data_IF_220294723181
#
_entry.id   IF_220294723181
#
_cell.length_a   1.000
_cell.length_b   1.000
_cell.length_c   1.000
_cell.angle_alpha   90.00
_cell.angle_beta   90.00
_cell.angle_gamma   90.00
#
_symmetry.space_group_name_H-M   'P 1'
#
loop_
_entity.id
_entity.type
_entity.pdbx_description
1 polymer ?
#
# COMPACT_ATOMS: atom_id res chain seq x y z
N UNK A 1 -2.37 -9.68 -14.99
CA UNK A 1 -2.73 -8.53 -14.91
C UNK A 1 -3.07 -7.50 -15.99
N UNK A 2 -3.77 -6.91 -16.54
CA UNK A 2 -3.39 -5.90 -17.49
C UNK A 2 -2.78 -4.64 -16.92
N UNK A 3 -1.81 -4.03 -18.06
CA UNK A 3 -1.12 -2.83 -17.63
C UNK A 3 -2.24 -2.09 -17.54
N UNK A 4 -1.87 -1.57 -16.20
CA UNK A 4 -2.89 -0.11 -15.63
C UNK A 4 -3.96 -0.51 -14.75
N UNK A 5 -3.61 -1.43 -14.07
CA UNK A 5 -4.84 -1.82 -13.38
C UNK A 5 -5.03 -0.91 -12.15
N UNK A 6 -5.98 -0.65 -11.86
CA UNK A 6 -6.47 -0.19 -10.31
C UNK A 6 -5.81 -0.30 -8.93
N UNK A 7 -5.43 0.09 -7.97
CA UNK A 7 -5.01 -1.32 -6.88
C UNK A 7 -5.37 0.25 -5.94
N UNK A 8 -6.44 -0.63 -4.93
CA UNK A 8 -7.66 0.36 -4.20
C UNK A 8 -6.69 -0.17 -2.80
N UNK A 9 -5.69 0.76 -1.97
CA UNK A 9 -4.81 1.02 -0.73
C UNK A 9 -5.95 0.95 -0.13
N UNK A 10 -6.21 0.16 0.84
CA UNK A 10 -6.96 0.77 2.25
C UNK A 10 -6.20 0.50 3.42
N UNK A 11 -5.77 1.77 4.05
CA UNK A 11 -5.42 1.83 5.66
C UNK A 11 -5.84 2.71 6.27
N UNK A 12 -5.22 1.36 7.44
CA UNK A 12 -5.77 2.14 8.69
C UNK A 12 -5.35 3.06 9.69
N UNK A 13 -5.37 3.97 10.26
CA UNK A 13 -4.86 4.86 11.40
C UNK A 13 -3.86 4.12 11.62
N UNK A 14 -2.41 4.56 12.26
CA UNK A 14 -1.63 4.20 13.02
C UNK A 14 -0.72 5.75 14.09
N UNK A 15 -0.42 4.80 14.87
CA UNK A 15 -0.14 6.15 16.00
C UNK A 15 1.53 6.50 15.52
N UNK A 16 1.60 7.79 15.20
CA UNK A 16 3.23 8.24 15.33
C UNK A 16 2.89 9.66 16.15
N UNK A 17 3.99 9.80 16.53
CA UNK A 17 4.39 11.19 17.60
C UNK A 17 3.12 11.35 18.68
N UNK A 18 3.03 10.19 19.33
CA UNK A 18 1.79 10.03 20.24
C UNK A 18 0.63 9.97 19.93
N UNK A 19 0.12 10.30 18.90
CA UNK A 19 -1.46 10.69 18.37
C UNK A 19 -1.71 9.81 16.96
N UNK A 20 -2.71 8.85 16.92
CA UNK A 20 -3.08 7.89 16.38
C UNK A 20 -3.97 8.75 15.30
N UNK A 21 -4.20 8.42 14.15
CA UNK A 21 -4.45 9.04 13.08
C UNK A 21 -4.59 8.42 11.34
N UNK A 22 -5.23 8.91 10.75
CA UNK A 22 -5.29 7.79 9.43
C UNK A 22 -3.91 8.69 8.64
N UNK A 23 -2.44 8.38 8.67
CA UNK A 23 -1.60 9.16 7.43
C UNK A 23 -1.20 8.50 6.40
N UNK A 24 -0.31 9.16 5.46
CA UNK A 24 0.00 8.56 4.61
C UNK A 24 1.32 8.62 3.84
N UNK A 25 2.48 9.29 5.34
CA UNK A 25 3.66 9.17 5.11
C UNK A 25 4.21 7.82 4.21
N UNK A 26 4.33 6.92 5.16
CA UNK A 26 4.31 5.64 4.88
C UNK A 26 4.14 4.87 3.82
N UNK A 27 2.81 5.39 2.94
CA UNK A 27 2.37 4.46 2.22
C UNK A 27 2.79 5.67 0.73
N UNK A 28 3.63 6.59 0.76
CA UNK A 28 4.44 7.03 -0.08
C UNK A 28 5.41 6.43 -1.17
N UNK A 29 5.89 5.40 -0.34
CA UNK A 29 7.19 4.47 -0.93
C UNK A 29 6.09 3.35 -1.94
N UNK A 30 5.18 3.16 -1.15
CA UNK A 30 4.26 2.15 -2.09
C UNK A 30 3.69 2.17 -2.77
N UNK A 31 2.77 3.68 -3.22
CA UNK A 31 2.19 4.18 -3.99
C UNK A 31 3.21 4.15 -5.60
N UNK A 32 4.43 5.13 -5.20
CA UNK A 32 5.49 5.35 -6.38
C UNK A 32 5.89 3.78 -6.65
N UNK A 33 6.24 3.14 -5.77
CA UNK A 33 6.65 1.31 -6.39
C UNK A 33 5.62 0.74 -7.04
N UNK A 34 4.30 1.11 -6.80
CA UNK A 34 3.13 0.86 -7.92
C UNK A 34 3.11 1.19 -9.03
N UNK A 35 3.45 2.63 -8.54
CA UNK A 35 3.26 3.54 -9.84
C UNK A 35 4.47 3.34 -11.03
N UNK A 36 5.46 3.27 -10.29
CA UNK A 36 6.59 2.26 -11.27
C UNK A 36 6.42 1.08 -12.20
N UNK A 37 5.78 0.34 -11.70
CA UNK A 37 5.13 -0.86 -12.28
C UNK A 37 4.41 -0.24 -13.47
N UNK A 38 3.63 0.64 -13.43
CA UNK A 38 2.33 1.03 -14.28
C UNK A 38 1.22 0.77 -13.90
N UNK A 39 1.04 0.90 -11.95
CA UNK A 39 -0.37 0.66 -11.58
C UNK A 39 -0.77 1.77 -11.07
N UNK A 40 -1.86 2.25 -10.88
CA UNK A 40 -2.93 3.56 -10.39
C UNK A 40 -2.76 2.80 -8.95
N UNK A 41 -3.25 3.85 -7.88
CA UNK A 41 -3.08 3.44 -6.47
C UNK A 41 -4.04 4.78 -6.15
N UNK A 42 -5.44 4.23 -5.52
CA UNK A 42 -6.12 4.88 -5.02
C UNK A 42 -6.29 4.86 -3.30
N UNK A 43 -5.81 5.66 -2.69
CA UNK A 43 -6.39 5.86 -0.81
C UNK A 43 -7.57 5.59 -0.66
N UNK A 44 -7.50 5.04 0.46
CA UNK A 44 -8.97 4.54 1.03
C UNK A 44 -9.14 4.76 2.68
N UNK A 45 -9.37 4.75 3.52
CA UNK A 45 -9.32 4.94 4.88
C UNK A 45 -10.12 3.62 5.76
N UNK A 46 -9.73 2.92 6.24
CA UNK A 46 -10.21 2.25 7.14
C UNK A 46 -10.13 2.29 8.35
N UNK A 47 -10.84 1.30 9.27
CA UNK A 47 -10.97 1.74 10.73
C UNK A 47 -9.85 0.91 11.25
N UNK A 48 -9.55 -0.18 10.99
CA UNK A 48 -8.75 -1.94 11.62
C UNK A 48 -7.27 -1.04 11.77
N UNK A 49 -6.81 -0.64 12.81
CA UNK A 49 -5.73 -0.10 13.52
C UNK A 49 -3.93 -0.86 12.64
N UNK A 50 -3.07 -0.05 12.48
CA UNK A 50 -2.38 0.19 11.69
C UNK A 50 -2.32 -0.77 10.51
N UNK A 51 -3.10 -1.43 9.39
CA UNK A 51 -3.52 -2.04 8.55
C UNK A 51 -3.25 -1.64 7.27
N UNK A 52 -2.81 -2.13 6.60
CA UNK A 52 -3.19 -2.15 5.14
C UNK A 52 -3.24 -3.35 4.27
N UNK A 53 -4.58 -2.86 3.24
CA UNK A 53 -4.83 -4.00 2.37
C UNK A 53 -4.90 -3.18 0.82
N UNK A 54 -3.98 -4.23 0.22
CA UNK A 54 -4.15 -3.93 -1.19
C UNK A 54 -5.49 -4.65 -2.32
N UNK A 55 -6.44 -3.97 -2.63
CA UNK A 55 -7.58 -4.55 -2.86
C UNK A 55 -7.26 -4.06 -4.91
N UNK A 56 -7.53 -5.42 -5.71
CA UNK A 56 -7.24 -5.04 -6.74
C UNK A 56 -8.49 -5.63 -7.77
N UNK A 57 -9.20 -5.36 -8.63
CA UNK A 57 -10.83 -5.92 -8.85
C UNK A 57 -11.84 -5.99 -8.09
N UNK A 58 -11.72 -5.66 -6.85
CA UNK A 58 -12.93 -6.15 -5.59
C UNK A 58 -12.30 -7.51 -4.21
N UNK A 59 -10.81 -7.87 -4.97
CA UNK A 59 -10.11 -9.00 -4.20
C UNK A 59 -9.17 -8.26 -3.04
N UNK A 60 -8.94 -8.94 -2.25
CA UNK A 60 -7.65 -8.58 -1.86
C UNK A 60 -6.44 -9.22 -1.66
N UNK A 61 -5.44 -8.92 -2.49
CA UNK A 61 -4.30 -9.33 -2.81
C UNK A 61 -3.06 -9.43 -2.33
N UNK A 62 -2.85 -8.70 -1.02
CA UNK A 62 -2.12 -8.35 0.20
C UNK A 62 -2.42 -7.72 1.04
N UNK A 63 -1.95 -7.83 2.06
CA UNK A 63 -2.30 -7.26 3.84
C UNK A 63 -1.11 -7.11 4.65
N UNK A 64 -0.70 -5.98 4.76
CA UNK A 64 0.91 -5.78 5.76
C UNK A 64 0.49 -4.46 6.54
N UNK A 65 1.22 -4.49 7.85
CA UNK A 65 1.26 -3.93 8.90
C UNK A 65 1.78 -2.23 8.18
N UNK A 66 1.05 -1.05 8.47
CA UNK A 66 1.87 0.35 8.30
C UNK A 66 3.19 1.22 8.75
N UNK A 67 3.24 0.12 9.84
CA UNK A 67 4.51 0.53 10.65
C UNK A 67 5.66 -0.68 10.08
N UNK A 68 5.21 -1.14 9.19
CA UNK A 68 6.50 -2.21 9.10
C UNK A 68 6.88 -1.55 7.51
N UNK A 69 6.44 -0.59 7.03
CA UNK A 69 6.46 0.25 5.38
C UNK A 69 7.38 1.30 5.83
N UNK A 70 8.42 1.58 5.04
CA UNK A 70 9.73 2.33 5.21
C UNK A 70 8.94 3.47 5.24
N UNK A 71 9.38 4.69 5.74
CA UNK A 71 8.93 6.22 6.22
C UNK A 71 9.03 6.94 4.42
N UNK A 72 8.20 7.50 4.06
CA UNK A 72 8.43 8.30 2.52
C UNK A 72 9.25 7.34 1.65
N UNK A 73 10.48 8.07 0.48
CA UNK A 73 10.53 7.72 -0.48
C UNK A 73 10.39 7.38 -1.24
N UNK A 74 10.60 6.09 -2.33
CA UNK A 74 10.26 5.96 -3.86
C UNK A 74 9.98 4.38 -3.61
N UNK A 75 9.98 3.28 -2.47
CA UNK A 75 9.92 2.08 -2.13
C UNK A 75 10.79 1.09 -2.72
N UNK A 76 11.73 1.51 -3.28
CA UNK A 76 12.34 0.51 -3.98
C UNK A 76 13.49 -0.24 -3.22
N UNK A 77 13.73 -0.38 -2.15
CA UNK A 77 14.31 -0.63 -1.23
C UNK A 77 13.67 -1.63 -0.17
N UNK A 78 12.78 -1.04 0.05
CA UNK A 78 11.39 -1.79 1.02
C UNK A 78 11.39 -2.95 0.43
N UNK A 79 11.51 -4.04 1.33
CA UNK A 79 10.98 -5.21 0.65
C UNK A 79 9.28 -5.54 0.50
N UNK A 80 8.40 -5.06 1.52
CA UNK A 80 6.93 -5.12 1.59
C UNK A 80 6.44 -4.22 0.35
N UNK A 81 7.27 -3.07 -0.01
CA UNK A 81 7.04 -2.78 -1.47
C UNK A 81 6.61 -3.75 -2.49
N UNK A 82 7.82 -4.56 -2.65
CA UNK A 82 8.24 -5.30 -3.39
C UNK A 82 7.51 -6.25 -3.91
N UNK A 83 7.14 -7.18 -2.47
CA UNK A 83 5.86 -8.29 -2.16
C UNK A 83 4.75 -7.51 -2.59
N UNK A 84 4.31 -6.45 -2.06
CA UNK A 84 3.04 -5.86 -2.62
C UNK A 84 2.63 -5.55 -4.27
N UNK A 85 4.08 -4.94 -4.88
CA UNK A 85 4.13 -4.89 -6.08
C UNK A 85 3.53 -6.59 -6.76
N UNK A 86 4.43 -7.72 -6.08
CA UNK A 86 4.67 -8.74 -6.91
C UNK A 86 2.93 -9.67 -6.73
N UNK A 87 2.51 -9.07 -5.47
CA UNK A 87 0.90 -10.20 -4.80
C UNK A 87 0.41 -9.35 -6.24
N UNK A 88 0.40 -7.93 -6.20
CA UNK A 88 -0.40 -7.16 -7.55
C UNK A 88 -0.38 -7.91 -9.11
N UNK A 89 1.10 -8.25 -8.90
CA UNK A 89 1.38 -8.56 -10.63
C UNK A 89 0.68 -9.88 -10.79
N UNK A 90 1.28 -10.92 -9.46
CA UNK A 90 0.69 -12.15 -9.77
C UNK A 90 -1.64 -12.43 -9.50
N UNK A 91 -1.63 -11.50 -8.90
CA UNK A 91 -3.31 -11.62 -8.91
C UNK A 91 -3.77 -11.59 -10.61
N UNK A 92 -4.40 -12.31 -11.31
CA UNK A 92 -4.95 -12.65 -12.50
C UNK A 92 -3.78 -12.40 -13.45
#
# INVERSE_FOLDING_TARGET
MPRNAVVIVRYGPYKSCGIVDHRTFRLIGLQAALKENGHQSVLEKMSDWNKVELVVNGECVYTCSIKQLEFGGDGKLDPLCKEAVSAVQNAY
#
